data_IF_891476258974
#
_entry.id   IF_891476258974
#
_cell.length_a   1.000
_cell.length_b   1.000
_cell.length_c   1.000
_cell.angle_alpha   90.00
_cell.angle_beta   90.00
_cell.angle_gamma   90.00
#
_symmetry.space_group_name_H-M   'P 1'
#
loop_
_entity.id
_entity.type
_entity.pdbx_description
1 polymer ?
#
# COMPACT_ATOMS: atom_id res chain seq x y z
N UNK A 1 -12.22 -25.86 -10.85
CA UNK A 1 -11.41 -24.73 -11.50
C UNK A 1 -10.93 -23.47 -10.49
N UNK A 2 -9.69 -23.24 -9.90
CA UNK A 2 -9.74 -22.23 -8.75
C UNK A 2 -8.81 -21.18 -10.36
N UNK A 3 -9.16 -20.34 -10.60
CA UNK A 3 -9.22 -19.03 -11.43
C UNK A 3 -8.05 -18.33 -10.59
N UNK A 4 -6.97 -17.95 -10.94
CA UNK A 4 -5.21 -17.89 -10.32
C UNK A 4 -5.68 -16.52 -10.74
N UNK A 5 -6.40 -15.84 -10.94
CA UNK A 5 -6.43 -14.29 -11.38
C UNK A 5 -7.47 -13.95 -9.70
N UNK A 6 -7.46 -14.33 -8.51
CA UNK A 6 -8.30 -13.62 -7.40
C UNK A 6 -6.91 -13.03 -6.92
N UNK A 7 -6.67 -12.32 -7.27
CA UNK A 7 -6.14 -11.48 -6.56
C UNK A 7 -7.26 -10.80 -5.14
N UNK A 8 -6.72 -10.79 -4.46
CA UNK A 8 -7.29 -10.52 -2.66
C UNK A 8 -7.45 -8.78 -3.25
N UNK A 9 -9.03 -8.11 -3.56
CA UNK A 9 -9.31 -6.86 -3.83
C UNK A 9 -9.33 -6.14 -2.64
N UNK A 10 -9.37 -6.98 -1.56
CA UNK A 10 -9.30 -6.27 -0.22
C UNK A 10 -8.43 -4.99 0.37
N UNK A 11 -8.95 -4.08 0.64
CA UNK A 11 -8.13 -2.64 0.93
C UNK A 11 -7.49 -3.90 1.74
N UNK A 12 -5.93 -2.36 1.92
CA UNK A 12 -4.92 -3.32 2.63
C UNK A 12 -5.68 -2.67 4.38
N UNK A 13 -4.42 -2.97 5.65
CA UNK A 13 -5.27 -2.39 7.74
C UNK A 13 -3.45 -1.61 7.81
N UNK A 14 -4.20 -0.74 8.12
CA UNK A 14 -3.14 -0.28 9.14
C UNK A 14 -2.12 -1.13 9.81
N UNK A 15 -0.67 -1.04 10.29
CA UNK A 15 -0.15 -2.38 10.46
C UNK A 15 0.65 -3.45 9.19
N UNK A 16 0.21 -3.35 8.24
CA UNK A 16 0.59 -4.26 7.39
C UNK A 16 1.51 -3.73 6.45
N UNK A 17 2.67 -4.26 5.68
CA UNK A 17 3.65 -3.68 4.88
C UNK A 17 3.49 -4.05 3.66
N UNK A 18 3.48 -2.74 2.82
CA UNK A 18 3.03 -2.35 1.33
C UNK A 18 3.78 -1.97 0.48
N UNK A 19 4.07 -2.57 -0.54
CA UNK A 19 4.78 -1.46 -2.08
C UNK A 19 4.00 -0.73 -2.17
N UNK A 20 4.60 0.82 -2.29
CA UNK A 20 4.04 1.93 -2.70
C UNK A 20 3.92 1.87 -4.26
N UNK A 21 2.79 2.44 -5.13
CA UNK A 21 3.26 2.36 -6.21
C UNK A 21 3.92 3.88 -6.39
N UNK A 22 5.17 3.67 -7.35
CA UNK A 22 5.94 4.82 -7.20
C UNK A 22 5.86 4.80 -8.68
N UNK A 23 5.43 5.45 -9.85
CA UNK A 23 5.34 5.35 -10.87
C UNK A 23 7.14 6.09 -11.71
N UNK A 24 7.62 7.05 -10.31
CA UNK A 24 8.64 8.06 -11.33
C UNK A 24 9.71 7.04 -11.07
N UNK A 25 9.77 6.06 -10.11
CA UNK A 25 10.49 4.84 -10.26
C UNK A 25 10.45 3.96 -10.93
N UNK A 26 11.45 3.15 -11.18
CA UNK A 26 11.58 1.69 -11.42
C UNK A 26 11.03 0.91 -10.21
N UNK A 27 10.54 -0.09 -11.17
CA UNK A 27 9.57 -1.08 -10.07
C UNK A 27 10.84 -1.92 -8.60
N UNK A 28 11.56 -2.17 -9.27
CA UNK A 28 13.01 -2.68 -8.35
C UNK A 28 13.11 -1.47 -7.29
N UNK A 29 12.80 -0.41 -7.25
CA UNK A 29 13.70 0.76 -6.54
C UNK A 29 12.15 0.64 -5.35
N UNK A 30 11.29 0.26 -5.57
CA UNK A 30 9.80 0.96 -4.78
C UNK A 30 10.28 0.37 -2.83
N UNK A 31 10.11 0.91 -2.24
CA UNK A 31 10.65 0.75 -0.93
C UNK A 31 9.43 -0.11 -0.77
N UNK A 32 9.50 -0.66 0.34
CA UNK A 32 8.38 -1.08 1.36
C UNK A 32 8.14 -0.13 2.68
N UNK A 33 6.97 0.22 2.72
CA UNK A 33 6.38 0.88 3.84
C UNK A 33 5.47 0.51 4.59
N UNK A 34 5.35 0.80 5.89
CA UNK A 34 4.37 0.17 6.85
C UNK A 34 3.02 1.09 6.92
N UNK A 35 1.61 0.42 6.84
CA UNK A 35 0.67 1.58 6.84
C UNK A 35 0.63 1.88 8.07
N UNK A 36 0.57 3.30 8.89
CA UNK A 36 -0.02 3.75 9.76
C UNK A 36 -1.58 4.08 9.85
N UNK A 37 -1.75 4.38 9.17
CA UNK A 37 -3.43 5.41 9.07
C UNK A 37 -3.59 5.24 7.25
N UNK A 38 -5.29 4.87 7.15
CA UNK A 38 -5.54 4.67 6.10
C UNK A 38 -6.83 6.20 5.87
N UNK A 39 -7.40 6.99 5.21
CA UNK A 39 -8.69 7.36 5.03
C UNK A 39 -9.06 7.09 3.66
N UNK A 40 -10.28 6.52 3.71
CA UNK A 40 -11.11 5.98 2.39
C UNK A 40 -11.82 6.91 2.45
N UNK A 41 -12.51 7.25 1.10
CA UNK A 41 -14.10 7.29 0.71
C UNK A 41 -14.95 7.10 0.88
N UNK A 42 -15.91 7.30 0.34
CA UNK A 42 -17.83 7.10 0.77
C UNK A 42 -17.56 5.43 -0.20
N UNK A 43 -16.66 5.53 -1.34
CA UNK A 43 -16.67 4.29 -1.84
C UNK A 43 -15.37 3.10 -1.63
N UNK A 44 -14.86 3.44 -0.54
CA UNK A 44 -14.37 2.28 0.19
C UNK A 44 -13.13 2.67 -0.32
N UNK A 45 -12.77 3.38 -1.19
CA UNK A 45 -11.05 3.51 -1.89
C UNK A 45 -9.85 4.28 -1.05
N UNK A 46 -8.60 4.10 -1.19
CA UNK A 46 -7.64 5.11 -0.40
C UNK A 46 -7.40 5.81 -0.69
N UNK A 47 -8.21 7.22 -0.04
CA UNK A 47 -7.90 8.85 -0.74
C UNK A 47 -6.68 9.07 -0.18
N UNK A 48 -6.04 9.12 0.85
CA UNK A 48 -5.09 9.19 1.80
C UNK A 48 -4.12 8.21 2.68
N UNK A 49 -3.21 7.82 2.64
CA UNK A 49 -2.45 6.87 3.63
C UNK A 49 -1.46 7.75 4.27
N UNK A 50 -0.96 7.58 5.70
CA UNK A 50 -0.14 7.51 6.47
C UNK A 50 0.93 6.76 6.57
N UNK A 51 1.91 6.63 6.07
CA UNK A 51 3.13 5.49 5.67
C UNK A 51 4.52 5.76 6.71
N UNK A 52 4.91 4.65 7.33
CA UNK A 52 6.26 4.55 7.87
C UNK A 52 7.13 3.76 7.26
N UNK A 53 8.30 4.74 6.72
CA UNK A 53 9.61 4.19 5.98
C UNK A 53 10.08 3.13 7.21
N UNK A 54 11.21 2.35 6.64
CA UNK A 54 12.15 1.64 7.65
C UNK A 54 13.11 2.30 7.95
N UNK A 55 13.04 3.18 7.91
CA UNK A 55 14.16 4.77 8.79
C UNK A 55 13.16 5.35 10.05
N UNK A 56 11.96 4.74 9.98
CA UNK A 56 11.01 5.90 11.07
C UNK A 56 10.30 7.19 10.51
N UNK A 57 10.41 7.31 9.11
CA UNK A 57 10.08 8.45 8.93
C UNK A 57 8.65 8.38 8.29
N UNK A 58 7.39 8.94 8.86
CA UNK A 58 6.50 9.09 8.00
C UNK A 58 6.33 10.12 7.05
N UNK A 59 5.18 9.65 6.17
CA UNK A 59 5.20 9.93 4.83
C UNK A 59 3.54 10.28 5.08
N UNK A 60 3.22 11.16 4.35
CA UNK A 60 1.96 11.64 4.02
C UNK A 60 1.75 11.84 2.45
N UNK A 61 1.38 10.69 1.64
CA UNK A 61 0.59 10.42 0.38
C UNK A 61 -0.61 11.11 0.69
N UNK A 62 -1.07 11.89 -0.48
CA UNK A 62 -1.83 12.58 -0.83
C UNK A 62 -2.77 12.16 -1.75
N UNK A 63 -2.31 11.08 -2.42
CA UNK A 63 -2.48 10.77 -3.76
C UNK A 63 -3.13 9.26 -3.90
N UNK A 64 -4.03 8.42 -4.60
CA UNK A 64 -4.66 6.94 -4.67
C UNK A 64 -3.19 6.19 -4.65
N UNK A 65 -2.80 5.57 -3.33
CA UNK A 65 -1.57 4.79 -3.24
C UNK A 65 -2.29 3.86 -3.85
N UNK A 66 -1.78 3.18 -4.82
CA UNK A 66 -2.34 1.38 -4.93
C UNK A 66 -1.10 0.51 -4.19
N UNK A 67 -1.50 -0.05 -3.32
CA UNK A 67 -0.83 -0.57 -2.41
C UNK A 67 -0.70 -2.16 -2.61
N UNK A 68 0.81 -2.82 -2.85
CA UNK A 68 0.85 -4.28 -3.22
C UNK A 68 1.34 -4.51 -2.13
N UNK A 69 0.57 -5.88 -1.66
CA UNK A 69 0.63 -6.77 0.02
C UNK A 69 1.77 -7.36 -0.44
N UNK A 70 3.10 -7.19 0.30
CA UNK A 70 3.70 -8.21 0.69
C UNK A 70 3.69 -9.32 1.58
N UNK A 71 3.65 -10.51 1.01
CA UNK A 71 3.80 -11.77 2.34
C UNK A 71 5.46 -11.57 1.98
N UNK A 72 5.41 -11.86 3.90
CA UNK A 72 6.75 -12.24 4.67
C UNK A 72 6.40 -13.85 4.36
N UNK A 73 7.33 -14.85 3.65
CA UNK A 73 7.13 -16.39 3.96
C UNK A 73 7.37 -16.70 4.95
#
# INVERSE_FOLDING_TARGET
MTSPKLVDKRIPRAGEIVLPNEPDLPRGMWKLVRIETLKLDSDGNIRKATVKTSSGKLLNKPKIIKLYKYKLN
#
